data_IF_725897334200
#
_entry.id   IF_725897334200
#
_cell.length_a   1.000
_cell.length_b   1.000
_cell.length_c   1.000
_cell.angle_alpha   90.00
_cell.angle_beta   90.00
_cell.angle_gamma   90.00
#
_symmetry.space_group_name_H-M   'P 1'
#
loop_
_entity.id
_entity.type
_entity.pdbx_description
1 polymer ?
#
# COMPACT_ATOMS: atom_id res chain seq x y z
N UNK A 1 -35.36 -4.21 23.08
CA UNK A 1 -34.14 -4.89 23.29
C UNK A 1 -32.52 -4.21 22.76
N UNK A 2 -32.30 -3.28 22.72
CA UNK A 2 -31.04 -2.70 22.03
C UNK A 2 -29.68 -3.07 22.67
N UNK A 3 -29.43 -4.61 21.37
CA UNK A 3 -28.00 -5.01 22.24
C UNK A 3 -27.15 -4.20 22.06
N UNK A 4 -26.22 -4.09 23.40
CA UNK A 4 -25.42 -3.12 24.01
C UNK A 4 -24.11 -3.64 23.02
N UNK A 5 -23.43 -3.10 21.96
CA UNK A 5 -22.04 -3.20 21.38
C UNK A 5 -21.62 -3.10 21.89
N UNK A 6 -20.49 -4.61 22.64
CA UNK A 6 -19.80 -4.83 23.59
C UNK A 6 -18.51 -3.45 23.10
N UNK A 7 -17.82 -2.98 23.89
CA UNK A 7 -16.53 -2.23 23.46
C UNK A 7 -15.44 -3.14 22.98
N UNK A 8 -14.84 -2.70 22.10
CA UNK A 8 -13.51 -3.47 21.60
C UNK A 8 -12.55 -3.50 23.01
N UNK A 9 -12.45 -5.05 23.22
CA UNK A 9 -11.30 -5.20 23.90
C UNK A 9 -9.90 -4.89 23.45
N UNK A 10 -9.12 -4.30 24.64
CA UNK A 10 -7.22 -4.12 23.87
C UNK A 10 -6.84 -5.57 24.35
N UNK A 11 -6.40 -5.80 23.29
CA UNK A 11 -5.40 -6.97 23.24
C UNK A 11 -4.21 -6.86 22.89
N UNK A 12 -2.81 -7.03 24.05
CA UNK A 12 -2.15 -6.14 24.12
C UNK A 12 -0.92 -7.52 23.49
N UNK A 13 -0.95 -8.58 23.58
CA UNK A 13 -0.45 -9.81 22.79
C UNK A 13 -0.51 -9.38 21.34
N UNK A 14 -1.67 -9.14 20.53
CA UNK A 14 -2.22 -9.17 19.45
C UNK A 14 -1.44 -7.54 18.39
N UNK A 15 -1.79 -6.95 19.41
CA UNK A 15 -1.29 -5.33 19.06
C UNK A 15 0.04 -5.18 18.93
N UNK A 16 1.13 -6.17 19.27
CA UNK A 16 2.44 -6.07 19.62
C UNK A 16 2.57 -7.19 18.52
N UNK A 17 1.76 -8.28 18.40
CA UNK A 17 2.33 -8.70 17.08
C UNK A 17 2.41 -7.95 15.21
N UNK A 18 0.84 -7.34 15.69
CA UNK A 18 0.92 -6.53 14.44
C UNK A 18 1.93 -5.46 14.35
N UNK A 19 2.23 -4.58 15.19
CA UNK A 19 2.99 -3.93 15.20
C UNK A 19 4.14 -4.05 14.52
N UNK A 20 5.01 -5.25 15.49
CA UNK A 20 6.18 -5.61 15.13
C UNK A 20 6.17 -6.01 13.53
N UNK A 21 5.47 -6.72 13.52
CA UNK A 21 5.26 -7.28 11.64
C UNK A 21 5.00 -6.41 10.48
N UNK A 22 4.04 -5.31 10.95
CA UNK A 22 4.06 -3.93 10.06
C UNK A 22 5.53 -3.21 10.26
N UNK A 23 6.43 -2.82 11.12
CA UNK A 23 7.04 -2.51 11.28
C UNK A 23 8.48 -3.06 10.55
N UNK A 24 8.02 -4.57 10.63
CA UNK A 24 9.56 -5.40 9.95
C UNK A 24 9.28 -5.03 8.33
N UNK A 25 7.70 -5.09 7.90
CA UNK A 25 7.87 -4.76 5.98
C UNK A 25 7.83 -3.22 6.06
N UNK A 26 7.19 -2.56 6.85
CA UNK A 26 7.95 -0.89 6.62
C UNK A 26 9.59 -0.95 6.44
N UNK A 27 10.18 -1.54 7.13
CA UNK A 27 11.61 -0.93 7.85
C UNK A 27 12.34 -1.98 6.46
N UNK A 28 11.74 -3.49 6.21
CA UNK A 28 12.27 -4.00 4.73
C UNK A 28 12.04 -3.08 3.29
N UNK A 29 11.07 -2.97 3.35
CA UNK A 29 10.68 -1.75 1.96
C UNK A 29 11.31 -0.23 2.03
N UNK A 30 11.74 -0.03 3.08
CA UNK A 30 12.38 1.42 3.27
C UNK A 30 14.12 1.14 2.65
N UNK A 31 14.69 -0.06 3.45
CA UNK A 31 15.68 -0.08 3.21
C UNK A 31 16.24 -0.69 1.79
N UNK A 32 14.93 -1.21 1.36
CA UNK A 32 15.13 -2.19 0.16
C UNK A 32 15.42 -0.80 -1.27
N UNK A 33 13.94 0.05 -0.78
CA UNK A 33 13.42 1.35 -1.66
C UNK A 33 14.95 2.60 -1.58
N UNK A 34 15.22 2.28 -0.48
CA UNK A 34 16.48 3.96 -0.55
C UNK A 34 17.75 3.06 -1.28
N UNK A 35 18.00 1.81 -0.65
CA UNK A 35 19.17 1.40 -1.82
C UNK A 35 19.17 1.24 -3.32
N UNK A 36 17.83 0.76 -3.62
CA UNK A 36 17.34 1.08 -4.90
C UNK A 36 17.23 2.41 -5.81
N UNK A 37 16.83 3.10 -5.17
CA UNK A 37 16.37 4.51 -5.79
C UNK A 37 17.61 5.42 -5.77
N UNK A 38 18.23 5.36 -4.81
CA UNK A 38 19.77 6.11 -4.38
C UNK A 38 20.75 5.64 -4.63
N UNK A 39 21.17 4.61 -4.01
CA UNK A 39 22.57 3.33 -4.20
C UNK A 39 22.99 2.82 -5.67
N UNK A 40 21.76 1.76 -6.22
CA UNK A 40 21.72 1.09 -6.62
C UNK A 40 22.62 1.81 -8.49
N UNK A 41 23.86 1.23 -8.84
CA UNK A 41 24.75 1.54 -9.72
C UNK A 41 24.86 0.54 -10.41
N UNK A 42 24.45 0.98 -11.96
CA UNK A 42 23.83 0.10 -13.20
C UNK A 42 25.85 -0.79 -13.26
N UNK A 43 25.87 -1.72 -13.00
CA UNK A 43 26.94 -2.87 -13.73
C UNK A 43 26.43 -4.05 -13.95
N UNK A 44 27.02 -5.10 -14.30
CA UNK A 44 26.63 -6.51 -15.05
C UNK A 44 26.16 -6.97 -13.77
N UNK A 45 26.99 -7.44 -12.54
CA UNK A 45 26.50 -8.02 -11.16
C UNK A 45 25.29 -7.46 -11.03
N UNK A 46 25.24 -6.11 -11.08
CA UNK A 46 23.89 -5.21 -9.85
C UNK A 46 23.17 -5.41 -11.19
N UNK A 47 22.97 -5.31 -12.64
CA UNK A 47 21.78 -5.88 -13.30
C UNK A 47 20.90 -7.15 -13.04
N UNK A 48 21.91 -8.59 -12.57
CA UNK A 48 21.84 -9.30 -12.24
C UNK A 48 20.66 -9.62 -11.03
N UNK A 49 20.97 -9.02 -9.55
CA UNK A 49 20.62 -8.78 -8.70
C UNK A 49 18.98 -7.61 -8.69
N UNK A 50 19.14 -6.83 -9.52
CA UNK A 50 18.08 -5.69 -9.72
C UNK A 50 16.34 -7.31 -9.51
N UNK A 51 16.53 -8.27 -10.29
CA UNK A 51 14.94 -8.61 -10.24
C UNK A 51 14.84 -8.97 -9.05
N UNK A 52 15.89 -9.53 -8.45
CA UNK A 52 15.74 -10.53 -7.10
C UNK A 52 15.22 -9.09 -5.98
N UNK A 53 15.62 -8.13 -6.19
CA UNK A 53 15.26 -7.21 -5.20
C UNK A 53 13.79 -6.43 -5.64
N UNK A 54 13.58 -6.19 -6.80
CA UNK A 54 12.44 -5.93 -7.35
C UNK A 54 11.13 -6.98 -7.45
N UNK A 55 11.37 -8.09 -6.80
CA UNK A 55 10.93 -9.27 -6.01
C UNK A 55 10.58 -8.97 -4.91
N UNK A 56 11.61 -9.29 -4.38
CA UNK A 56 11.44 -8.62 -2.63
C UNK A 56 10.12 -7.42 -2.02
N UNK A 57 11.00 -6.22 -3.26
CA UNK A 57 10.29 -5.20 -3.10
C UNK A 57 8.80 -5.35 -3.07
N UNK A 58 8.62 -6.00 -3.98
CA UNK A 58 7.15 -6.58 -4.77
C UNK A 58 6.37 -7.06 -3.42
N UNK A 59 6.64 -8.18 -3.01
CA UNK A 59 6.62 -8.67 -1.59
C UNK A 59 5.93 -7.53 -0.76
N UNK A 60 7.22 -6.66 0.02
CA UNK A 60 6.85 -5.30 0.88
C UNK A 60 5.77 -4.95 0.46
N UNK A 61 5.71 -4.60 -0.88
CA UNK A 61 4.60 -3.16 -1.32
C UNK A 61 3.23 -3.89 -0.94
N UNK A 62 3.62 -5.36 -1.49
CA UNK A 62 1.74 -6.57 -0.85
C UNK A 62 1.68 -6.16 0.47
N UNK A 63 2.73 -6.00 1.73
CA UNK A 63 2.51 -6.49 2.52
C UNK A 63 1.83 -4.87 3.28
N UNK A 64 2.49 -3.72 3.01
CA UNK A 64 2.01 -2.26 3.33
C UNK A 64 0.54 -2.11 3.05
N UNK A 65 -0.33 -3.15 2.20
CA UNK A 65 -1.12 -3.21 1.84
C UNK A 65 -2.15 -4.00 2.47
N UNK A 66 -1.72 -4.85 2.96
CA UNK A 66 -2.78 -6.10 4.01
C UNK A 66 -2.30 -5.34 5.16
N UNK A 67 -0.83 -4.53 5.87
CA UNK A 67 -0.93 -3.77 6.95
C UNK A 67 -1.86 -3.01 6.88
N UNK A 68 -2.64 -2.34 6.19
CA UNK A 68 -3.23 -0.77 5.77
C UNK A 68 -5.16 -1.73 5.96
N UNK A 69 -4.95 -3.15 5.16
CA UNK A 69 -6.27 -3.98 5.48
C UNK A 69 -6.94 -4.18 6.75
N UNK A 70 -5.64 -4.89 7.55
CA UNK A 70 -5.81 -5.25 9.19
C UNK A 70 -5.97 -3.69 9.90
N UNK A 71 -5.10 -2.53 9.21
CA UNK A 71 -5.67 -1.82 10.42
C UNK A 71 -6.70 -1.38 10.22
N UNK A 72 -7.43 -1.27 8.93
CA UNK A 72 -9.17 -1.09 8.03
C UNK A 72 -9.75 -1.94 9.33
N UNK A 73 -9.93 -2.82 9.32
CA UNK A 73 -10.69 -4.18 10.41
C UNK A 73 -10.58 -3.94 11.96
N UNK A 74 -9.40 -2.82 12.01
CA UNK A 74 -9.11 -2.61 13.51
C UNK A 74 -8.44 -3.97 14.10
N UNK A 75 -7.70 -5.09 13.52
CA UNK A 75 -7.55 -6.57 13.76
C UNK A 75 -5.69 -6.15 14.07
N UNK A 76 -5.05 -4.96 13.30
CA UNK A 76 -3.73 -5.06 13.51
C UNK A 76 -3.52 -4.82 15.23
N UNK A 77 -4.65 -3.75 15.63
CA UNK A 77 -4.21 -3.04 17.04
C UNK A 77 -5.66 -2.92 17.87
N UNK A 78 -6.30 -4.34 18.19
CA UNK A 78 -7.48 -4.21 18.21
C UNK A 78 -7.63 -3.49 19.71
N UNK A 79 -8.66 -2.45 19.95
CA UNK A 79 -9.27 -1.46 20.80
C UNK A 79 -8.63 0.01 20.74
N UNK A 80 -7.51 0.26 19.65
CA UNK A 80 -7.29 1.22 19.33
C UNK A 80 -6.83 1.75 18.35
N UNK A 81 -8.38 2.44 17.76
CA UNK A 81 -8.50 2.83 16.65
C UNK A 81 -7.70 3.96 15.78
N UNK A 82 -6.89 5.11 16.85
CA UNK A 82 -6.14 6.25 16.34
C UNK A 82 -4.80 5.20 15.86
N UNK A 83 -4.22 4.04 16.74
CA UNK A 83 -2.77 3.51 15.99
C UNK A 83 -3.27 2.79 14.32
N UNK A 84 -4.26 2.04 14.74
CA UNK A 84 -4.93 1.30 13.62
C UNK A 84 -4.74 2.72 12.47
N UNK A 85 -5.25 3.69 12.62
CA UNK A 85 -5.70 4.56 11.56
C UNK A 85 -4.37 5.48 11.36
N UNK A 86 -3.24 5.51 11.98
CA UNK A 86 -2.06 6.33 11.62
C UNK A 86 -1.21 5.13 11.22
N UNK A 87 -1.30 3.86 11.40
CA UNK A 87 -0.50 2.73 10.83
C UNK A 87 -0.73 2.61 9.06
N UNK A 88 -2.32 2.55 9.27
CA UNK A 88 -2.77 2.38 7.53
C UNK A 88 -2.50 3.73 6.79
N UNK A 89 -2.46 4.92 7.35
CA UNK A 89 -2.04 5.96 6.96
C UNK A 89 -0.29 5.77 6.28
N UNK A 90 -0.08 5.68 7.17
CA UNK A 90 1.49 5.55 7.13
C UNK A 90 2.15 4.40 5.61
N UNK A 91 1.48 3.41 6.19
CA UNK A 91 2.06 2.02 4.62
C UNK A 91 0.90 2.17 3.46
N UNK A 92 -0.29 2.64 3.77
CA UNK A 92 -0.80 3.31 2.51
C UNK A 92 0.19 4.83 1.44
N UNK A 93 0.39 5.51 2.32
CA UNK A 93 1.26 6.71 1.86
C UNK A 93 2.48 6.71 1.41
N UNK A 94 3.27 5.51 1.81
CA UNK A 94 4.50 4.79 1.47
C UNK A 94 4.16 4.32 0.29
N UNK A 95 2.93 3.58 0.24
CA UNK A 95 2.87 2.21 -0.83
C UNK A 95 2.98 3.23 -2.30
N UNK A 96 2.07 4.33 -2.84
CA UNK A 96 1.86 4.81 -3.36
C UNK A 96 1.19 6.46 -3.83
N UNK A 97 0.70 6.58 -2.33
CA UNK A 97 0.13 8.20 -1.79
C UNK A 97 -1.19 7.65 -1.68
N UNK A 98 -1.82 6.66 -1.24
CA UNK A 98 -3.34 6.14 -1.12
C UNK A 98 -3.76 6.92 0.21
N UNK A 99 -4.79 7.32 0.04
CA UNK A 99 -5.75 7.48 1.31
C UNK A 99 -6.38 6.84 2.22
N UNK A 100 -5.59 6.20 3.16
CA UNK A 100 -6.32 5.54 4.36
C UNK A 100 -7.81 5.23 4.38
N UNK A 101 -8.05 7.22 4.97
CA UNK A 101 -9.68 7.60 4.92
C UNK A 101 -10.25 6.78 3.75
N UNK A 102 -10.54 7.36 2.80
CA UNK A 102 -11.03 6.68 1.60
C UNK A 102 -11.21 5.58 1.31
N UNK A 103 -10.43 4.46 1.13
CA UNK A 103 -10.37 3.08 1.37
C UNK A 103 -11.04 2.72 2.30
N UNK A 104 -11.03 2.93 3.66
CA UNK A 104 -11.51 3.04 4.70
C UNK A 104 -13.20 2.83 4.50
N UNK A 105 -13.30 3.80 4.08
CA UNK A 105 -14.95 4.11 3.88
C UNK A 105 -15.71 3.11 2.67
N UNK A 106 -14.91 2.78 1.41
CA UNK A 106 -15.01 1.83 0.75
C UNK A 106 -15.59 0.64 1.29
N UNK A 107 -14.38 -0.02 1.77
CA UNK A 107 -14.45 -1.32 2.22
C UNK A 107 -15.25 -1.87 2.78
N UNK A 108 -16.29 -1.42 3.46
CA UNK A 108 -17.22 -2.07 4.02
C UNK A 108 -18.06 -2.41 2.87
N UNK A 109 -18.36 -1.63 1.55
CA UNK A 109 -19.27 -1.94 0.75
C UNK A 109 -18.41 -3.01 -0.16
N UNK A 110 -17.18 -3.11 -0.38
CA UNK A 110 -16.98 -4.39 -1.22
C UNK A 110 -16.82 -5.93 -0.44
N UNK A 111 -16.65 -6.05 0.92
CA UNK A 111 -16.92 -7.25 1.88
C UNK A 111 -18.45 -7.16 1.76
N UNK A 112 -19.52 -6.40 1.42
CA UNK A 112 -20.83 -6.96 1.54
C UNK A 112 -21.68 -7.44 0.27
N UNK A 113 -20.49 -6.62 -1.05
CA UNK A 113 -21.10 -7.51 -2.22
C UNK A 113 -19.54 -7.88 -3.37
N UNK A 114 -18.69 -8.74 -2.88
CA UNK A 114 -17.48 -9.31 -3.18
C UNK A 114 -17.54 -9.23 -4.88
N UNK A 115 -17.07 -8.59 -6.15
CA UNK A 115 -16.88 -9.37 -7.29
C UNK A 115 -18.51 -8.78 -8.12
N UNK A 116 -19.39 -8.33 -7.87
CA UNK A 116 -21.09 -8.23 -7.64
C UNK A 116 -20.88 -6.60 -8.51
N UNK A 117 -22.17 -5.79 -9.14
CA UNK A 117 -21.81 -4.75 -9.60
C UNK A 117 -21.70 -3.54 -8.26
N UNK A 118 -22.24 -3.86 -7.37
CA UNK A 118 -22.28 -3.18 -6.52
C UNK A 118 -20.73 -2.91 -5.42
N UNK A 119 -19.90 -3.90 -6.13
CA UNK A 119 -18.64 -3.53 -5.11
C UNK A 119 -17.88 -2.58 -5.89
N UNK A 120 -17.31 -1.96 -5.71
CA UNK A 120 -16.58 -0.61 -5.50
C UNK A 120 -15.32 -0.86 -6.03
N UNK A 121 -14.93 -2.09 -5.87
CA UNK A 121 -13.20 -2.65 -6.38
C UNK A 121 -13.50 -3.34 -7.80
N UNK A 122 -14.75 -3.58 -7.96
CA UNK A 122 -15.17 -4.63 -8.93
C UNK A 122 -15.64 -3.89 -10.46
N UNK A 123 -14.91 -4.34 -11.30
CA UNK A 123 -15.52 -3.83 -12.65
C UNK A 123 -16.44 -4.56 -13.58
N UNK A 124 -17.65 -5.52 -13.12
CA UNK A 124 -18.77 -5.48 -13.77
C UNK A 124 -19.02 -5.37 -14.87
N UNK A 125 -19.03 -4.57 -16.03
CA UNK A 125 -19.18 -4.96 -17.52
C UNK A 125 -18.62 -5.67 -18.08
N UNK A 126 -16.77 -5.97 -17.81
CA UNK A 126 -15.71 -6.71 -18.16
C UNK A 126 -14.97 -7.41 -16.93
N UNK A 127 -15.45 -8.11 -16.16
CA UNK A 127 -14.94 -8.68 -14.93
C UNK A 127 -13.69 -9.62 -15.05
N UNK A 128 -12.97 -9.99 -16.59
CA UNK A 128 -11.99 -10.43 -16.94
C UNK A 128 -10.67 -9.47 -17.25
N UNK A 129 -11.26 -8.45 -17.77
CA UNK A 129 -10.40 -7.47 -18.11
C UNK A 129 -9.37 -6.60 -17.26
N UNK A 130 -8.33 -6.89 -16.99
CA UNK A 130 -7.43 -5.92 -15.92
C UNK A 130 -7.23 -4.63 -16.34
N UNK A 131 -7.03 -4.13 -17.34
CA UNK A 131 -7.28 -2.63 -17.60
C UNK A 131 -8.29 -2.26 -16.84
N UNK A 132 -9.33 -2.10 -17.61
CA UNK A 132 -10.42 -1.78 -16.94
C UNK A 132 -10.80 -1.50 -15.90
N UNK A 133 -10.90 -2.70 -15.29
CA UNK A 133 -10.71 -2.97 -13.62
C UNK A 133 -9.71 -1.82 -13.10
N UNK A 134 -8.45 -2.43 -13.58
CA UNK A 134 -7.26 -0.98 -12.99
C UNK A 134 -7.87 0.31 -12.56
N UNK A 135 -8.11 0.69 -14.35
CA UNK A 135 -8.83 2.41 -14.40
C UNK A 135 -9.95 2.38 -13.61
N UNK A 136 -11.39 1.90 -12.97
CA UNK A 136 -11.75 1.65 -12.11
C UNK A 136 -11.70 2.29 -10.62
N UNK A 137 -10.57 0.85 -10.19
CA UNK A 137 -9.87 1.22 -8.90
C UNK A 137 -9.10 2.41 -8.96
N UNK A 138 -8.63 2.75 -9.84
CA UNK A 138 -7.55 4.42 -9.56
C UNK A 138 -8.56 5.70 -9.75
N UNK A 139 -9.25 5.60 -10.92
CA UNK A 139 -10.52 6.21 -10.79
C UNK A 139 -10.84 6.65 -9.12
N UNK A 140 -11.48 5.52 -8.62
CA UNK A 140 -12.23 5.40 -7.41
C UNK A 140 -11.26 5.84 -6.34
N UNK A 141 -10.42 5.68 -6.30
CA UNK A 141 -9.32 5.59 -4.99
C UNK A 141 -7.97 7.15 -5.46
N UNK A 142 -7.53 7.00 -6.57
CA UNK A 142 -6.39 8.03 -6.60
C UNK A 142 -7.18 9.43 -7.83
N UNK A 143 -7.27 10.15 -6.86
CA UNK A 143 -7.60 11.70 -6.91
C UNK A 143 -6.43 12.25 -7.25
N UNK A 144 -6.57 14.00 -7.55
CA UNK A 144 -5.78 14.91 -7.86
C UNK A 144 -4.84 15.28 -6.69
N UNK A 145 -5.32 15.10 -5.61
CA UNK A 145 -4.63 15.23 -4.07
C UNK A 145 -3.15 14.21 -4.41
N UNK A 146 -3.16 12.70 -4.39
CA UNK A 146 -3.00 11.65 -4.49
C UNK A 146 -1.66 12.22 -5.58
N UNK A 147 -2.44 12.13 -6.65
CA UNK A 147 -1.15 12.55 -8.17
C UNK A 147 -0.02 13.71 -7.92
N UNK A 148 -0.66 14.71 -6.63
CA UNK A 148 0.27 15.84 -6.37
C UNK A 148 1.46 15.52 -5.18
N UNK A 149 0.52 14.78 -4.14
CA UNK A 149 1.66 14.09 -3.64
C UNK A 149 2.76 13.13 -3.77
N UNK A 150 2.11 12.24 -5.07
CA UNK A 150 3.17 11.52 -5.65
C UNK A 150 4.30 12.51 -6.94
N UNK A 151 3.56 13.49 -7.73
CA UNK A 151 4.23 14.03 -8.11
C UNK A 151 5.73 14.58 -7.52
N UNK A 152 4.79 15.46 -6.38
CA UNK A 152 5.81 16.09 -5.60
C UNK A 152 7.45 15.24 -5.06
N UNK A 153 6.63 14.10 -4.36
CA UNK A 153 7.77 12.84 -4.13
C UNK A 153 8.86 12.65 -5.00
N UNK A 154 8.43 12.00 -6.46
CA UNK A 154 8.83 11.81 -7.45
C UNK A 154 9.82 13.20 -7.99
N UNK A 155 9.56 14.55 -7.62
CA UNK A 155 10.30 15.64 -7.84
C UNK A 155 11.30 16.09 -6.87
N UNK A 156 10.55 15.46 -5.69
CA UNK A 156 11.85 15.92 -4.84
C UNK A 156 13.21 14.48 -4.65
N UNK A 157 12.66 13.41 -4.88
CA UNK A 157 13.39 12.14 -5.52
C UNK A 157 14.64 12.85 -6.60
N UNK A 158 13.86 13.19 -7.76
CA UNK A 158 14.65 13.09 -9.02
C UNK A 158 16.04 14.64 -8.40
N UNK A 159 15.35 15.70 -7.95
CA UNK A 159 15.95 16.91 -8.49
C UNK A 159 16.60 17.68 -6.50
N UNK A 160 16.06 16.96 -5.57
CA UNK A 160 16.11 17.09 -4.15
C UNK A 160 17.00 16.22 -3.74
N UNK A 161 16.90 15.00 -4.19
CA UNK A 161 17.71 14.00 -3.65
C UNK A 161 18.47 13.48 -4.99
N UNK A 162 18.55 13.69 -6.10
CA UNK A 162 19.51 13.27 -6.68
C UNK A 162 19.08 11.33 -7.23
N UNK A 163 18.08 10.80 -6.98
CA UNK A 163 17.45 10.31 -7.79
C UNK A 163 17.41 9.77 -9.18
N UNK A 164 18.15 8.49 -9.99
CA UNK A 164 18.16 9.01 -11.08
C UNK A 164 16.46 7.85 -11.42
N UNK A 165 16.32 8.29 -13.06
CA UNK A 165 15.12 8.49 -13.45
C UNK A 165 14.34 6.81 -13.41
N UNK A 166 15.59 6.17 -14.34
CA UNK A 166 15.73 4.77 -13.98
C UNK A 166 15.23 3.61 -12.92
N UNK A 167 16.15 4.19 -12.22
CA UNK A 167 16.20 3.85 -10.20
C UNK A 167 14.86 3.56 -9.43
N UNK A 168 14.36 5.02 -9.98
CA UNK A 168 12.75 5.41 -9.50
C UNK A 168 11.85 4.47 -10.24
N UNK A 169 12.25 3.94 -11.82
CA UNK A 169 10.92 3.27 -12.09
C UNK A 169 11.44 1.87 -11.85
N UNK A 170 12.63 1.54 -12.01
CA UNK A 170 12.84 -0.15 -11.00
C UNK A 170 12.28 -0.22 -9.83
N UNK A 171 12.71 0.38 -8.67
CA UNK A 171 12.79 0.12 -7.95
C UNK A 171 11.34 0.91 -6.97
N UNK A 172 10.56 1.62 -7.52
CA UNK A 172 9.26 2.16 -7.15
C UNK A 172 8.25 1.88 -7.72
N UNK A 173 8.17 2.38 -8.96
CA UNK A 173 7.50 2.25 -10.03
C UNK A 173 6.73 0.72 -10.29
N UNK A 174 7.81 -0.26 -10.54
CA UNK A 174 7.68 -1.24 -11.03
C UNK A 174 7.32 -2.22 -10.00
N UNK A 175 7.51 -2.43 -8.35
CA UNK A 175 7.18 -2.85 -7.17
C UNK A 175 6.03 -2.31 -7.20
N UNK A 176 5.77 -1.23 -7.19
CA UNK A 176 4.26 -0.46 -6.95
C UNK A 176 3.25 -1.08 -7.73
N UNK A 177 3.50 -1.28 -8.79
CA UNK A 177 2.56 -1.79 -10.16
C UNK A 177 2.43 -3.63 -10.07
N UNK A 178 3.11 -3.79 -10.19
CA UNK A 178 3.51 -5.51 -9.85
C UNK A 178 2.21 -5.65 -8.32
N UNK A 179 2.80 -5.02 -7.62
CA UNK A 179 2.07 -5.75 -6.46
C UNK A 179 0.61 -5.59 -6.20
N UNK A 180 -0.01 -4.90 -7.31
CA UNK A 180 -1.45 -4.30 -7.52
C UNK A 180 -2.18 -5.34 -8.91
N UNK A 181 -1.40 -6.01 -9.19
CA UNK A 181 -1.81 -7.29 -10.21
C UNK A 181 -1.88 -8.45 -9.61
#
# INVERSE_FOLDING_TARGET
MTAAVAEPRIVPRQTWIGLTLAGMIVAGWAVLHVYGVYFHRRGTLTLEIAPAIVAVQTRMSVGHKNVAHDAMHGSLAPGRPRLNAAVGRLTLGLYAGFRFDRLTTAHPAHHAAPGTADDPDFHAPVPRAVLPWFLNFFRTYFGWREMAVLTALVLIALFGLGARPANLLTFWAAPALLSAL
#
